data_IF_129260811723
#
_entry.id   IF_129260811723
#
_cell.length_a   1.000
_cell.length_b   1.000
_cell.length_c   1.000
_cell.angle_alpha   90.00
_cell.angle_beta   90.00
_cell.angle_gamma   90.00
#
_symmetry.space_group_name_H-M   'P 1'
#
loop_
_entity.id
_entity.type
_entity.pdbx_description
1 polymer ?
#
# COMPACT_ATOMS: atom_id res chain seq x y z
N UNK A 1 17.31 7.69 -20.43
CA UNK A 1 17.57 7.64 -19.12
C UNK A 1 17.92 8.84 -18.50
N UNK A 2 18.00 9.89 -18.91
CA UNK A 2 18.57 11.13 -17.94
C UNK A 2 17.06 12.06 -17.87
N UNK A 3 15.99 11.97 -18.68
CA UNK A 3 14.61 12.38 -18.87
C UNK A 3 13.62 11.62 -17.73
N UNK A 4 13.67 10.49 -17.41
CA UNK A 4 13.42 9.73 -16.57
C UNK A 4 13.92 9.61 -14.92
N UNK A 5 15.03 9.88 -14.89
CA UNK A 5 15.88 10.52 -13.59
C UNK A 5 15.56 11.92 -13.07
N UNK A 6 15.38 12.57 -14.10
CA UNK A 6 14.72 13.99 -13.51
C UNK A 6 13.42 13.89 -12.83
N UNK A 7 12.39 13.16 -14.07
CA UNK A 7 10.66 13.07 -13.63
C UNK A 7 10.84 12.65 -11.87
N UNK A 8 11.46 11.22 -11.17
CA UNK A 8 11.84 10.97 -10.29
C UNK A 8 11.94 11.76 -9.17
N UNK A 9 13.42 12.58 -9.50
CA UNK A 9 13.50 13.57 -8.86
C UNK A 9 12.20 14.71 -8.72
N UNK A 10 12.30 15.00 -9.22
CA UNK A 10 11.20 15.87 -9.32
C UNK A 10 9.50 15.36 -8.50
N UNK A 11 9.45 14.96 -8.77
CA UNK A 11 8.14 13.90 -8.04
C UNK A 11 8.56 14.23 -5.98
N UNK A 12 10.40 13.37 -6.05
CA UNK A 12 10.62 13.81 -4.30
C UNK A 12 10.74 15.12 -3.55
N UNK A 13 11.47 16.32 -4.68
CA UNK A 13 11.54 16.92 -4.79
C UNK A 13 10.07 17.98 -4.02
N UNK A 14 8.92 17.42 -4.56
CA UNK A 14 7.50 18.03 -4.72
C UNK A 14 6.60 17.41 -3.47
N UNK A 15 7.32 16.25 -2.94
CA UNK A 15 7.11 16.05 -1.81
C UNK A 15 7.13 16.84 -0.78
N UNK A 16 8.45 17.10 -0.89
CA UNK A 16 9.27 17.18 0.57
C UNK A 16 9.30 19.34 0.55
N UNK A 17 9.15 19.85 -0.68
CA UNK A 17 9.09 21.10 -0.53
C UNK A 17 7.68 21.70 -0.94
N UNK A 18 6.91 20.94 -2.01
CA UNK A 18 5.41 21.59 -2.50
C UNK A 18 4.21 20.99 -2.04
N UNK A 19 4.20 20.11 -1.39
CA UNK A 19 3.30 19.17 -0.57
C UNK A 19 3.67 18.70 0.45
N UNK A 20 4.72 19.51 1.35
CA UNK A 20 5.34 18.91 2.89
C UNK A 20 3.96 19.45 3.80
N UNK A 21 2.81 20.42 2.94
CA UNK A 21 2.04 20.16 4.58
C UNK A 21 0.68 19.52 4.19
N UNK A 22 0.30 19.16 2.99
CA UNK A 22 -0.57 18.36 2.94
C UNK A 22 0.04 16.90 2.73
N UNK A 23 1.11 16.39 2.43
CA UNK A 23 1.24 15.32 2.65
C UNK A 23 2.55 14.81 3.26
N UNK A 24 3.31 15.07 2.88
CA UNK A 24 5.04 14.41 3.62
C UNK A 24 4.43 14.85 5.53
N UNK A 25 3.82 15.86 5.89
CA UNK A 25 3.24 16.26 7.34
C UNK A 25 2.18 14.93 7.47
N UNK A 26 1.67 14.69 7.35
CA UNK A 26 0.15 14.14 7.57
C UNK A 26 0.85 12.57 7.46
N UNK A 27 1.75 12.16 6.43
CA UNK A 27 2.40 10.96 6.16
C UNK A 27 3.36 10.21 7.80
N UNK A 28 3.86 11.31 8.02
CA UNK A 28 5.19 11.21 8.75
C UNK A 28 4.07 11.36 10.01
N UNK A 29 2.88 12.11 10.55
CA UNK A 29 2.11 12.18 11.75
C UNK A 29 1.47 10.80 11.74
N UNK A 30 1.02 10.50 10.76
CA UNK A 30 0.13 9.09 10.80
C UNK A 30 1.27 7.73 11.44
N UNK A 31 2.43 7.72 10.31
CA UNK A 31 3.67 6.75 11.54
C UNK A 31 3.80 7.12 12.37
N UNK A 32 4.10 7.92 13.17
CA UNK A 32 4.20 8.72 14.42
C UNK A 32 3.19 8.24 15.47
N UNK A 33 2.05 8.63 14.73
CA UNK A 33 0.68 8.93 15.85
C UNK A 33 0.11 7.64 16.36
N UNK A 34 0.40 6.25 15.08
CA UNK A 34 -0.36 5.17 15.35
C UNK A 34 1.21 4.25 15.90
N UNK A 35 2.41 4.65 15.54
CA UNK A 35 3.54 3.57 16.07
C UNK A 35 3.50 2.55 14.82
N UNK A 36 3.44 3.58 13.93
CA UNK A 36 3.26 1.94 12.61
C UNK A 36 4.37 1.40 11.91
N UNK A 37 5.68 2.84 12.54
CA UNK A 37 7.02 1.65 12.14
C UNK A 37 7.94 1.55 13.31
N UNK A 38 8.50 0.59 13.39
CA UNK A 38 9.41 0.30 14.36
C UNK A 38 11.03 0.05 14.01
N UNK A 39 12.35 0.20 14.70
CA UNK A 39 13.19 -0.24 14.03
C UNK A 39 13.76 -1.91 14.35
N UNK A 40 14.10 -2.09 12.81
CA UNK A 40 14.14 -3.81 12.56
C UNK A 40 12.88 -4.36 12.02
N UNK A 41 12.02 -3.42 11.70
CA UNK A 41 11.06 -3.56 10.64
C UNK A 41 11.29 -3.54 9.35
N UNK A 42 10.67 -4.77 8.68
CA UNK A 42 10.55 -4.89 7.04
C UNK A 42 9.37 -4.83 6.55
N UNK A 43 9.21 -3.83 5.88
CA UNK A 43 7.37 -3.21 5.35
C UNK A 43 7.27 -3.95 3.90
N UNK A 44 6.37 -4.85 3.84
CA UNK A 44 6.12 -4.70 2.33
C UNK A 44 5.13 -3.67 1.95
N UNK A 45 5.27 -2.82 1.20
CA UNK A 45 4.56 -1.70 0.98
C UNK A 45 3.93 -2.15 -0.45
N UNK A 46 2.14 -2.17 -0.65
CA UNK A 46 1.71 -2.91 -1.95
C UNK A 46 1.20 -2.29 -2.48
N UNK A 47 1.97 -2.19 -4.05
CA UNK A 47 1.30 -1.63 -5.19
C UNK A 47 0.68 -1.76 -5.69
N UNK A 48 -0.99 -1.36 -5.78
CA UNK A 48 -2.44 -1.59 -6.77
C UNK A 48 -1.79 -1.37 -8.46
N UNK A 49 -0.92 0.03 -8.29
CA UNK A 49 -1.19 0.67 -9.98
C UNK A 49 -1.46 2.03 -9.66
N UNK A 50 -2.51 2.43 -8.84
CA UNK A 50 -3.49 3.07 -8.65
C UNK A 50 -2.10 4.75 -8.13
N UNK A 51 -2.89 6.06 -8.47
CA UNK A 51 -1.88 7.15 -7.86
C UNK A 51 -1.45 6.75 -6.52
N UNK A 52 -2.50 6.20 -5.60
CA UNK A 52 -2.31 6.94 -4.17
C UNK A 52 -1.05 5.46 -3.79
N UNK A 53 -1.09 4.06 -4.01
CA UNK A 53 -0.16 3.29 -3.84
C UNK A 53 1.15 4.08 -4.43
N UNK A 54 0.97 4.38 -5.29
CA UNK A 54 2.84 5.02 -6.24
C UNK A 54 3.40 6.17 -5.03
N UNK A 55 2.46 6.89 -5.05
CA UNK A 55 2.50 8.31 -3.72
C UNK A 55 3.40 7.43 -2.70
N UNK A 56 2.59 6.66 -2.04
CA UNK A 56 3.42 5.86 -0.64
C UNK A 56 4.49 5.47 -1.19
N UNK A 57 4.75 4.70 -2.24
CA UNK A 57 5.89 4.13 -2.81
C UNK A 57 6.87 5.18 -2.13
N UNK A 58 7.14 6.34 -2.98
CA UNK A 58 7.47 7.51 -2.89
C UNK A 58 8.13 7.84 -1.33
N UNK A 59 6.97 8.31 -0.66
CA UNK A 59 6.92 8.72 0.63
C UNK A 59 7.59 7.30 1.40
N UNK A 60 7.83 6.19 1.27
CA UNK A 60 8.53 5.14 2.00
C UNK A 60 9.75 5.58 1.63
N UNK A 61 10.55 5.62 -0.07
CA UNK A 61 11.12 5.85 -0.33
C UNK A 61 12.36 7.11 0.51
N UNK A 62 11.39 8.09 0.39
CA UNK A 62 12.12 9.33 0.97
C UNK A 62 12.15 9.59 2.70
N UNK A 63 11.32 8.67 3.38
CA UNK A 63 11.15 7.67 4.50
C UNK A 63 12.50 7.04 5.24
N UNK A 64 13.03 6.27 4.60
CA UNK A 64 13.49 5.30 4.44
C UNK A 64 15.28 6.08 4.48
N UNK A 65 15.31 7.23 3.52
CA UNK A 65 16.53 7.94 3.14
C UNK A 65 16.75 9.23 4.45
N UNK A 66 15.59 9.48 4.82
CA UNK A 66 15.95 10.74 5.33
C UNK A 66 14.99 10.39 7.09
N UNK A 67 14.71 9.43 7.40
CA UNK A 67 14.36 8.80 8.83
C UNK A 67 14.92 8.61 9.71
N UNK A 68 14.56 8.84 10.79
CA UNK A 68 15.63 8.24 12.32
C UNK A 68 15.69 6.99 12.66
N UNK A 69 14.67 6.11 11.76
CA UNK A 69 14.05 4.65 12.32
C UNK A 69 14.73 3.77 11.15
N UNK A 70 15.37 3.00 11.61
CA UNK A 70 16.07 1.95 10.84
C UNK A 70 15.13 1.10 10.42
N UNK A 71 14.82 0.62 9.13
CA UNK A 71 13.96 -0.28 8.81
C UNK A 71 14.25 -0.73 6.93
N UNK A 72 13.32 -1.97 6.76
CA UNK A 72 13.93 -2.17 5.09
C UNK A 72 12.39 -2.32 4.51
N UNK A 73 12.68 -2.08 2.99
CA UNK A 73 11.36 -1.78 2.70
C UNK A 73 11.05 -2.78 1.15
N UNK A 74 10.26 -3.21 0.82
CA UNK A 74 10.06 -4.19 -0.34
C UNK A 74 8.85 -3.55 -1.07
N UNK A 75 8.68 -2.95 -2.18
CA UNK A 75 7.76 -2.93 -3.13
C UNK A 75 7.22 -4.22 -4.00
N UNK A 76 5.97 -4.15 -3.33
CA UNK A 76 5.44 -5.68 -3.82
C UNK A 76 4.45 -5.29 -4.58
N UNK A 77 3.92 -5.84 -6.19
CA UNK A 77 2.94 -5.58 -6.90
C UNK A 77 2.21 -7.26 -7.13
N UNK A 78 1.12 -7.09 -6.53
CA UNK A 78 0.40 -8.51 -6.53
C UNK A 78 -0.28 -8.41 -8.41
N UNK A 79 -0.26 -9.77 -9.38
CA UNK A 79 -0.99 -9.41 -10.54
C UNK A 79 -1.93 -10.62 -10.32
N UNK A 80 -3.02 -10.23 -10.32
CA UNK A 80 -4.46 -11.39 -10.36
C UNK A 80 -5.01 -11.93 -11.06
N UNK A 81 -3.76 -11.30 -12.93
CA UNK A 81 -4.26 -11.40 -13.93
C UNK A 81 -4.99 -10.59 -14.51
N UNK A 82 -4.32 -9.37 -14.38
CA UNK A 82 -4.53 -8.34 -15.28
C UNK A 82 -4.16 -8.24 -16.72
N UNK A 83 -4.91 -7.34 -17.14
CA UNK A 83 -4.66 -7.55 -18.84
C UNK A 83 -2.82 -7.02 -19.24
N UNK A 84 -2.69 -6.94 -20.27
CA UNK A 84 -1.49 -6.60 -20.63
C UNK A 84 -1.24 -5.26 -20.72
N UNK A 85 -1.82 -4.37 -20.97
CA UNK A 85 -1.55 -2.81 -21.29
C UNK A 85 -1.81 -2.44 -19.33
N UNK A 86 -2.89 -2.61 -18.61
CA UNK A 86 -2.71 -2.46 -17.31
C UNK A 86 -1.48 -2.91 -16.27
N UNK A 87 -0.96 -4.02 -16.94
CA UNK A 87 0.41 -4.71 -16.30
C UNK A 87 1.81 -3.58 -16.65
N UNK A 88 1.76 -3.49 -18.05
CA UNK A 88 2.45 -2.74 -18.61
C UNK A 88 2.67 -1.15 -18.25
N UNK A 89 1.56 -0.56 -18.11
CA UNK A 89 1.38 0.37 -17.40
C UNK A 89 2.33 0.42 -15.91
N UNK A 90 1.81 -0.87 -15.21
CA UNK A 90 2.36 -0.60 -13.68
C UNK A 90 3.93 -0.59 -13.62
N UNK A 91 3.99 -0.83 -14.90
CA UNK A 91 6.00 -1.79 -15.05
C UNK A 91 6.48 0.06 -14.95
N UNK A 92 5.56 0.28 -15.96
CA UNK A 92 6.24 1.94 -17.06
C UNK A 92 6.30 3.04 -15.46
N UNK A 93 5.22 3.04 -15.16
CA UNK A 93 5.00 3.65 -13.53
C UNK A 93 6.35 3.65 -12.92
N UNK A 94 6.50 2.64 -12.36
CA UNK A 94 7.53 2.27 -11.17
C UNK A 94 8.90 2.45 -11.88
N UNK A 95 9.02 1.91 -13.00
CA UNK A 95 10.00 2.51 -13.77
C UNK A 95 10.48 4.05 -13.81
N UNK A 96 9.28 4.54 -14.23
CA UNK A 96 9.41 6.60 -14.25
C UNK A 96 9.65 6.67 -13.02
N UNK A 97 9.35 6.26 -11.97
CA UNK A 97 9.21 6.58 -11.04
C UNK A 97 10.56 6.19 -10.03
N UNK A 98 11.15 5.30 -10.22
CA UNK A 98 12.67 5.03 -10.24
C UNK A 98 11.92 3.71 -8.41
N UNK A 99 10.87 3.00 -8.55
CA UNK A 99 10.59 2.50 -7.75
C UNK A 99 11.25 1.04 -8.17
N UNK A 100 11.98 0.22 -7.12
CA UNK A 100 12.31 -1.53 -7.48
C UNK A 100 11.20 -2.52 -6.97
N UNK A 101 10.35 -2.79 -7.76
CA UNK A 101 9.24 -3.25 -7.51
C UNK A 101 9.42 -5.05 -8.05
N UNK A 102 8.80 -5.61 -7.04
CA UNK A 102 8.67 -6.83 -6.63
C UNK A 102 7.47 -7.45 -7.14
N UNK A 103 7.58 -8.29 -8.78
CA UNK A 103 6.19 -8.84 -9.10
C UNK A 103 5.53 -10.36 -8.58
N UNK A 104 4.57 -10.23 -8.35
CA UNK A 104 3.93 -12.06 -8.47
C UNK A 104 2.88 -12.09 -9.10
N UNK A 105 2.46 -13.08 -9.30
CA UNK A 105 1.03 -13.74 -9.85
C UNK A 105 -0.13 -14.56 -9.39
N UNK A 106 -0.99 -14.46 -9.56
CA UNK A 106 -1.58 -14.97 -8.30
C UNK A 106 -3.23 -15.53 -9.20
N UNK A 107 -3.85 -16.59 -9.01
CA UNK A 107 -4.93 -17.01 -9.46
C UNK A 107 -6.43 -16.45 -9.17
N UNK A 108 -6.46 -15.61 -8.55
CA UNK A 108 -7.74 -14.87 -7.95
C UNK A 108 -9.15 -14.73 -8.76
N UNK A 109 -8.87 -14.41 -9.82
CA UNK A 109 -9.99 -13.94 -10.77
C UNK A 109 -9.82 -15.12 -11.54
N UNK A 110 -9.70 -16.73 -11.28
CA UNK A 110 -9.99 -17.70 -11.95
C UNK A 110 -10.68 -18.62 -10.95
N UNK A 111 -10.59 -17.97 -9.76
CA UNK A 111 -11.38 -18.60 -8.56
C UNK A 111 -12.50 -18.21 -8.17
N UNK A 112 -12.57 -16.49 -8.84
CA UNK A 112 -13.75 -15.87 -7.95
C UNK A 112 -14.68 -15.86 -8.81
N UNK A 113 -14.50 -16.21 -10.10
CA UNK A 113 -16.10 -16.48 -11.24
C UNK A 113 -16.58 -17.45 -11.17
N UNK A 114 -16.47 -18.83 -9.93
CA UNK A 114 -17.56 -19.74 -9.64
C UNK A 114 -18.31 -19.51 -8.11
N UNK A 115 -17.99 -18.22 -7.64
CA UNK A 115 -18.20 -18.24 -6.79
C UNK A 115 -19.84 -16.71 -6.54
N UNK A 116 -20.81 -17.33 -5.91
CA UNK A 116 -22.31 -16.86 -6.50
C UNK A 116 -22.13 -15.53 -4.83
N UNK A 117 -21.45 -15.74 -3.96
CA UNK A 117 -21.85 -14.99 -2.70
C UNK A 117 -21.10 -13.58 -2.23
N UNK A 118 -21.06 -12.24 -2.50
CA UNK A 118 -20.41 -11.59 -2.43
C UNK A 118 -18.80 -11.66 -3.42
N UNK A 119 -18.69 -11.31 -4.30
CA UNK A 119 -17.49 -12.20 -4.88
C UNK A 119 -16.26 -10.88 -4.20
N UNK A 120 -16.62 -9.33 -4.72
CA UNK A 120 -15.93 -8.25 -4.56
C UNK A 120 -15.35 -8.33 -2.52
N UNK A 121 -15.90 -8.89 -1.76
CA UNK A 121 -15.61 -9.65 0.01
C UNK A 121 -14.65 -10.26 -0.17
N UNK A 122 -14.70 -11.31 -0.88
CA UNK A 122 -14.29 -12.36 -1.12
C UNK A 122 -12.59 -12.48 -1.76
N UNK A 123 -12.67 -11.60 -2.69
CA UNK A 123 -11.73 -11.02 -3.89
C UNK A 123 -10.72 -10.18 -2.83
N UNK A 124 -11.58 -8.89 -1.90
CA UNK A 124 -10.23 -8.44 -1.61
C UNK A 124 -9.85 -9.05 0.36
N UNK A 125 -10.21 -9.94 0.48
CA UNK A 125 -9.92 -11.52 1.18
C UNK A 125 -8.81 -11.68 1.06
N UNK A 126 -9.17 -12.30 -0.14
CA UNK A 126 -8.22 -13.47 -1.04
C UNK A 126 -6.97 -12.70 -1.17
N UNK A 127 -7.38 -11.19 -1.99
CA UNK A 127 -6.05 -10.64 -2.38
C UNK A 127 -5.19 -10.07 -0.97
N UNK A 128 -5.90 -9.96 0.42
CA UNK A 128 -4.87 -9.64 1.64
C UNK A 128 -4.30 -10.56 1.79
N UNK A 129 -5.05 -12.11 1.95
CA UNK A 129 -4.19 -13.33 2.57
C UNK A 129 -3.20 -13.51 1.47
N UNK A 130 -2.73 -13.47 0.41
CA UNK A 130 -1.87 -13.44 -0.72
C UNK A 130 -0.59 -12.10 -0.35
N UNK A 131 -0.98 -11.02 -0.44
CA UNK A 131 -0.31 -10.47 -0.07
C UNK A 131 0.72 -10.69 1.65
N UNK A 132 -0.38 -10.86 2.65
CA UNK A 132 0.95 -11.28 3.41
C UNK A 132 1.65 -12.68 3.32
N UNK A 133 0.73 -13.61 2.33
CA UNK A 133 1.87 -14.56 2.11
C UNK A 133 3.08 -14.52 1.76
N UNK A 134 2.78 -13.85 0.74
CA UNK A 134 4.22 -13.08 -0.08
C UNK A 134 5.15 -12.46 0.80
N UNK A 135 4.12 -11.50 1.57
CA UNK A 135 5.14 -11.03 2.55
C UNK A 135 6.14 -11.36 3.36
N UNK A 136 5.52 -12.42 3.96
CA UNK A 136 5.82 -13.54 5.08
C UNK A 136 7.30 -14.23 4.13
N UNK A 137 6.79 -14.65 3.16
CA UNK A 137 8.19 -15.40 2.24
C UNK A 137 9.56 -14.14 1.91
N UNK A 138 8.97 -13.58 2.02
CA UNK A 138 9.79 -11.82 1.37
C UNK A 138 10.61 -12.04 2.88
N UNK A 139 10.62 -12.08 4.01
CA UNK A 139 10.55 -11.56 5.51
C UNK A 139 10.03 -10.57 6.24
N UNK A 140 9.15 -10.19 5.37
CA UNK A 140 8.40 -8.93 6.10
C UNK A 140 7.99 -9.40 6.76
N UNK A 141 7.55 -8.15 8.24
CA UNK A 141 6.78 -8.52 9.76
C UNK A 141 5.24 -7.50 9.06
N UNK A 142 5.39 -6.81 8.11
CA UNK A 142 4.52 -5.44 8.08
C UNK A 142 3.79 -5.74 6.52
N UNK A 143 2.63 -5.30 5.98
CA UNK A 143 2.20 -4.89 5.10
C UNK A 143 1.58 -3.29 5.08
N UNK A 144 2.11 -2.59 3.98
CA UNK A 144 1.71 -1.10 3.93
C UNK A 144 0.38 -1.07 2.97
N UNK A 145 -0.49 -0.75 2.77
CA UNK A 145 -1.90 -0.42 2.08
C UNK A 145 -2.26 1.39 1.92
N UNK A 146 -2.51 1.16 0.90
CA UNK A 146 -2.74 2.77 0.24
C UNK A 146 -4.14 3.67 0.52
N UNK A 147 -4.53 2.89 1.57
CA UNK A 147 -5.69 3.97 1.88
C UNK A 147 -5.72 4.90 2.64
N UNK A 148 -6.49 6.27 2.05
CA UNK A 148 -6.46 7.19 2.81
C UNK A 148 -7.69 8.02 3.37
N UNK A 149 -7.65 8.99 4.03
CA UNK A 149 -8.85 9.65 4.56
C UNK A 149 -10.34 9.28 4.21
N UNK A 150 -10.48 9.83 2.94
CA UNK A 150 -11.57 9.23 2.15
C UNK A 150 -11.82 7.85 2.27
N UNK A 151 -11.30 6.91 1.98
CA UNK A 151 -11.60 5.68 1.95
C UNK A 151 -12.19 5.55 3.20
N UNK A 152 -11.31 6.02 4.73
CA UNK A 152 -12.17 6.24 5.82
C UNK A 152 -13.18 6.17 6.27
N UNK A 153 -13.62 7.17 5.56
CA UNK A 153 -15.15 7.97 5.54
C UNK A 153 -16.25 7.11 4.79
N UNK A 154 -15.69 7.21 3.43
CA UNK A 154 -16.77 5.97 2.86
C UNK A 154 -17.02 4.59 3.89
N UNK A 155 -15.71 4.11 3.88
CA UNK A 155 -16.19 2.67 5.13
C UNK A 155 -17.07 3.23 6.07
N UNK A 156 -17.15 4.20 7.07
CA UNK A 156 -18.20 4.42 7.99
C UNK A 156 -19.70 4.61 7.59
N UNK A 157 -19.12 5.67 6.50
CA UNK A 157 -20.86 6.34 5.69
C UNK A 157 -21.84 5.32 4.96
N UNK A 158 -21.15 4.03 4.34
CA UNK A 158 -21.39 2.89 3.77
C UNK A 158 -21.81 2.04 5.10
N UNK A 159 -21.12 1.41 5.79
CA UNK A 159 -21.29 0.85 7.11
C UNK A 159 -22.88 1.08 7.85
N UNK A 160 -23.10 2.72 7.81
CA UNK A 160 -23.88 2.61 8.66
C UNK A 160 -25.50 2.96 7.59
N UNK A 161 -24.99 2.84 6.22
CA UNK A 161 -26.26 3.18 5.38
C UNK A 161 -26.64 1.62 4.89
N UNK A 162 -26.02 1.04 4.91
CA UNK A 162 -25.91 -0.40 4.46
C UNK A 162 -25.87 -1.80 5.56
N UNK A 163 -25.26 -1.77 6.25
CA UNK A 163 -25.02 -2.49 7.20
C UNK A 163 -25.13 -2.73 8.72
N UNK A 164 -26.20 -1.62 8.86
CA UNK A 164 -26.69 -0.84 10.18
C UNK A 164 -25.73 -1.85 11.52
N UNK A 165 -23.92 -1.47 11.15
CA UNK A 165 -22.92 -1.18 11.88
C UNK A 165 -21.96 -0.08 11.77
N UNK A 166 -21.36 0.08 12.32
CA UNK A 166 -20.02 0.84 12.45
C UNK A 166 -19.23 0.26 12.03
N UNK A 167 -18.81 0.07 11.03
CA UNK A 167 -17.44 -0.86 10.14
C UNK A 167 -16.66 0.58 10.51
N UNK A 168 -15.19 0.35 11.10
CA UNK A 168 -14.41 1.38 11.07
C UNK A 168 -13.43 0.48 10.17
N UNK A 169 -12.37 1.57 9.58
CA UNK A 169 -11.05 1.03 8.88
C UNK A 169 -9.85 1.63 9.86
N UNK A 170 -9.23 0.62 10.55
CA UNK A 170 -7.75 1.15 11.61
C UNK A 170 -6.85 1.37 10.47
N UNK A 171 -6.12 2.36 11.45
CA UNK A 171 -4.79 2.82 10.98
C UNK A 171 -3.75 1.75 10.66
N UNK A 172 -3.67 0.27 12.05
CA UNK A 172 -2.87 -0.20 11.88
C UNK A 172 -3.53 -1.39 12.70
N UNK A 173 -3.26 -2.75 12.17
CA UNK A 173 -3.92 -3.81 12.05
C UNK A 173 -3.16 -5.23 12.23
N UNK A 174 -3.24 -5.85 13.31
CA UNK A 174 -2.38 -7.07 13.64
C UNK A 174 -3.75 -8.23 13.00
N UNK A 175 -2.62 -8.47 12.26
CA UNK A 175 -3.05 -9.94 11.29
C UNK A 175 -3.82 -10.98 12.17
N UNK A 176 -4.97 -11.71 12.19
CA UNK A 176 -5.29 -12.66 12.72
C UNK A 176 -4.80 -14.13 12.32
N UNK A 177 -4.67 -14.15 11.05
CA UNK A 177 -4.39 -15.27 10.03
C UNK A 177 -3.09 -15.58 10.16
N UNK A 178 -1.67 -14.71 10.50
CA UNK A 178 -0.59 -14.62 10.08
C UNK A 178 0.40 -13.88 10.93
N UNK A 179 0.26 -14.95 12.07
CA UNK A 179 1.23 -14.11 13.41
C UNK A 179 2.49 -13.38 13.77
N UNK A 180 2.63 -12.65 14.54
CA UNK A 180 3.31 -11.69 14.13
C UNK A 180 3.18 -10.69 12.91
N UNK A 181 2.31 -10.55 11.80
CA UNK A 181 2.22 -9.84 11.13
C UNK A 181 1.22 -8.62 11.14
N UNK A 182 1.64 -7.42 10.68
CA UNK A 182 0.51 -6.19 10.79
C UNK A 182 0.47 -5.68 9.34
N UNK A 183 -0.54 -5.13 9.52
CA UNK A 183 -0.66 -4.21 8.41
C UNK A 183 -1.24 -2.54 8.80
N UNK A 184 -0.34 -2.17 8.28
CA UNK A 184 -0.43 -0.32 8.13
C UNK A 184 -1.01 0.49 7.36
N UNK A 185 -1.54 1.04 7.08
CA UNK A 185 -2.56 2.73 6.66
C UNK A 185 -1.67 3.45 7.05
N UNK A 186 -0.32 3.87 5.99
CA UNK A 186 0.53 5.52 6.18
C UNK A 186 -0.21 6.46 5.46
N UNK A 187 -1.47 6.57 4.96
CA UNK A 187 -2.20 7.73 4.22
C UNK A 187 -2.99 8.08 4.82
N UNK A 188 -3.13 7.16 6.41
CA UNK A 188 -4.20 6.99 6.72
C UNK A 188 -5.25 8.50 7.17
N UNK A 189 -3.81 10.21 7.30
CA UNK A 189 -4.19 11.40 7.41
C UNK A 189 -4.16 12.50 6.66
N UNK A 190 -4.02 11.78 4.98
CA UNK A 190 -3.80 12.65 4.23
C UNK A 190 -5.25 12.39 2.95
#
# INVERSE_FOLDING_TARGET
AERLADKAADAERSIIKKFKKTVWRPFTKAINAYEMIQDGDKIAVCISGGKDSMLMAKLFQELERHGKKNFEVVFLVMNPGYNEVNYQTILNNAKMLNIPITVFRTEIFDTVVDITDSPCYLCARMRRGYLYSKARELGCNKIALGHHFDDVIETIVMGMLYGAQIQTMMPKLHSTNFEGMEMIRPLYLI
#
